data_IF_245497688144
#
_entry.id   IF_245497688144
#
_cell.length_a   1.000
_cell.length_b   1.000
_cell.length_c   1.000
_cell.angle_alpha   90.00
_cell.angle_beta   90.00
_cell.angle_gamma   90.00
#
_symmetry.space_group_name_H-M   'P 1'
#
loop_
_entity.id
_entity.type
_entity.pdbx_description
1 polymer ?
#
# COMPACT_ATOMS: atom_id res chain seq x y z
N UNK A 1 16.42 36.49 6.57
CA UNK A 1 14.97 36.53 7.69
C UNK A 1 14.15 35.56 7.16
N UNK A 2 14.17 34.64 8.44
CA UNK A 2 13.12 33.72 8.71
C UNK A 2 11.99 34.34 8.48
N UNK A 3 11.24 33.53 7.31
CA UNK A 3 9.77 33.69 7.23
C UNK A 3 8.95 33.44 8.32
N UNK A 4 8.43 34.31 9.05
CA UNK A 4 7.68 33.93 9.97
C UNK A 4 5.91 33.98 9.48
N UNK A 5 5.91 32.35 9.49
CA UNK A 5 4.90 31.96 9.04
C UNK A 5 3.65 31.69 10.07
N UNK A 6 1.85 31.94 9.52
CA UNK A 6 1.15 31.63 10.78
C UNK A 6 1.10 30.66 11.82
N UNK A 7 0.52 30.76 12.61
CA UNK A 7 0.86 29.26 13.52
C UNK A 7 0.19 28.19 13.30
N UNK A 8 -0.96 28.84 12.56
CA UNK A 8 -2.24 27.79 12.19
C UNK A 8 -2.00 27.29 11.18
N UNK A 9 -0.94 27.86 10.30
CA UNK A 9 -0.84 27.21 9.18
C UNK A 9 0.40 25.74 9.46
N UNK A 10 1.47 26.42 10.30
CA UNK A 10 2.03 25.28 10.79
C UNK A 10 1.55 24.44 11.51
N UNK A 11 0.57 24.68 12.30
CA UNK A 11 -0.27 23.57 12.76
C UNK A 11 -1.42 22.38 11.79
N UNK A 12 -1.49 22.93 10.93
CA UNK A 12 -1.94 22.47 9.61
C UNK A 12 -1.34 21.41 9.01
N UNK A 13 0.45 21.77 8.71
CA UNK A 13 1.37 21.03 8.28
C UNK A 13 1.53 19.89 9.13
N UNK A 14 1.36 20.50 10.33
CA UNK A 14 2.12 19.18 11.14
C UNK A 14 0.99 18.39 11.81
N UNK A 15 0.09 18.52 11.63
CA UNK A 15 -1.33 17.57 11.58
C UNK A 15 -1.16 16.53 10.58
N UNK A 16 -0.79 17.13 9.44
CA UNK A 16 -1.33 16.32 7.77
C UNK A 16 0.37 15.40 7.92
N UNK A 17 1.21 16.03 8.36
CA UNK A 17 2.52 15.13 8.33
C UNK A 17 2.57 13.58 9.37
N UNK A 18 1.63 14.06 10.39
CA UNK A 18 1.58 13.15 11.63
C UNK A 18 0.41 12.62 10.96
N UNK A 19 -0.44 12.67 10.66
CA UNK A 19 -1.80 11.66 9.90
C UNK A 19 -1.43 10.40 9.14
N UNK A 20 -0.57 10.84 8.26
CA UNK A 20 0.38 9.94 7.21
C UNK A 20 0.85 8.86 8.13
N UNK A 21 1.17 8.88 8.94
CA UNK A 21 1.79 7.22 10.54
C UNK A 21 0.84 5.97 10.09
N UNK A 22 1.14 5.44 10.30
CA UNK A 22 0.37 4.23 10.00
C UNK A 22 -0.10 3.74 11.66
N UNK A 23 -1.12 3.18 12.47
CA UNK A 23 -2.39 3.72 11.36
C UNK A 23 -2.82 4.89 11.13
N UNK A 24 -3.22 5.05 10.49
CA UNK A 24 -3.86 6.42 10.06
C UNK A 24 -5.13 7.09 10.92
N UNK A 25 -5.08 8.47 11.23
CA UNK A 25 -6.38 9.07 12.12
C UNK A 25 -6.17 10.35 12.04
N UNK A 26 -6.56 10.50 10.90
CA UNK A 26 -6.68 11.83 10.09
C UNK A 26 -7.86 13.05 10.95
N UNK A 27 -7.40 13.89 11.74
CA UNK A 27 -8.13 14.67 12.23
C UNK A 27 -9.07 16.08 11.62
N UNK A 28 -8.52 15.85 10.35
CA UNK A 28 -9.20 17.13 9.23
C UNK A 28 -9.25 17.05 7.74
N UNK A 29 -9.94 17.33 7.36
CA UNK A 29 -9.88 16.76 6.03
C UNK A 29 -9.26 17.03 5.41
N UNK A 30 -7.69 17.61 5.74
CA UNK A 30 -6.49 18.24 4.75
C UNK A 30 -5.78 17.38 4.99
N UNK A 31 -6.31 16.37 6.53
CA UNK A 31 -5.38 15.13 7.01
C UNK A 31 -6.37 13.96 6.06
N UNK A 32 -7.26 14.08 5.97
CA UNK A 32 -8.07 12.90 5.10
C UNK A 32 -7.60 12.62 3.68
N UNK A 33 -7.16 13.89 2.93
CA UNK A 33 -6.86 14.10 1.64
C UNK A 33 -5.47 13.78 1.75
N UNK A 34 -4.78 14.24 2.56
CA UNK A 34 -3.14 13.69 2.40
C UNK A 34 -2.94 12.28 2.60
N UNK A 35 -3.63 11.68 3.85
CA UNK A 35 -3.72 10.02 3.90
C UNK A 35 -4.49 9.26 2.48
N UNK A 36 -5.12 9.78 2.40
CA UNK A 36 -5.60 9.18 0.60
C UNK A 36 -4.44 9.32 -0.44
N UNK A 37 -3.77 10.38 -0.66
CA UNK A 37 -3.38 11.10 -1.21
C UNK A 37 -1.78 9.67 -0.97
N UNK A 38 -1.00 9.79 0.22
CA UNK A 38 -0.22 8.47 0.05
C UNK A 38 -0.19 7.64 -0.31
N UNK A 39 -1.58 6.98 0.11
CA UNK A 39 -1.99 5.45 -0.35
C UNK A 39 -2.46 5.71 -2.24
N UNK A 40 -2.37 6.60 -2.61
CA UNK A 40 -3.44 6.62 -3.67
C UNK A 40 -3.07 5.51 -4.80
N UNK A 41 -2.16 5.13 -5.30
CA UNK A 41 -1.77 4.13 -5.89
C UNK A 41 -1.75 3.24 -5.50
N UNK A 42 -2.65 2.50 -4.38
CA UNK A 42 -3.13 1.07 -3.78
C UNK A 42 -4.32 1.03 -4.76
N UNK A 43 -5.09 2.67 -4.88
CA UNK A 43 -6.78 2.40 -5.75
C UNK A 43 -6.36 2.42 -7.46
N UNK A 44 -4.86 2.09 -7.77
CA UNK A 44 -5.01 2.13 -9.32
C UNK A 44 -4.32 1.00 -10.04
N UNK A 45 -4.54 1.37 -11.48
CA UNK A 45 -3.05 0.04 -12.13
C UNK A 45 -1.62 0.57 -12.29
N UNK A 46 -1.29 1.58 -11.31
CA UNK A 46 0.02 1.78 -11.05
C UNK A 46 0.67 1.07 -9.60
N UNK A 47 0.07 0.23 -9.16
CA UNK A 47 0.44 -0.57 -8.27
C UNK A 47 1.07 -1.48 -8.14
N UNK A 48 0.99 -2.09 -9.17
CA UNK A 48 1.83 -3.43 -9.71
C UNK A 48 2.87 -2.92 -10.18
N UNK A 49 3.68 -1.72 -10.37
CA UNK A 49 5.05 -1.07 -10.73
C UNK A 49 5.72 -0.34 -9.55
N UNK A 50 4.77 -0.14 -8.39
CA UNK A 50 5.21 0.85 -7.74
C UNK A 50 5.67 -0.32 -6.18
N UNK A 51 4.62 -1.19 -6.10
CA UNK A 51 4.63 -2.41 -5.36
C UNK A 51 6.36 -3.28 -5.59
N UNK A 52 6.94 -3.45 -7.20
CA UNK A 52 7.98 -4.20 -7.40
C UNK A 52 9.23 -2.84 -7.12
N UNK A 53 8.75 -1.73 -7.32
CA UNK A 53 10.02 -0.92 -7.08
C UNK A 53 10.11 -0.81 -5.49
N UNK A 54 9.09 -0.65 -4.68
CA UNK A 54 8.72 -0.95 -3.36
C UNK A 54 10.28 -2.13 -2.65
N UNK A 55 9.40 -3.10 -3.24
CA UNK A 55 10.54 -4.43 -3.06
C UNK A 55 11.56 -4.26 -3.31
N UNK A 56 12.65 -3.81 -4.46
CA UNK A 56 13.68 -3.72 -4.72
C UNK A 56 14.59 -2.66 -3.78
N UNK A 57 14.06 -1.35 -3.37
CA UNK A 57 14.15 -0.45 -2.32
C UNK A 57 14.31 -0.96 -0.81
N UNK A 58 13.66 -1.92 -0.86
CA UNK A 58 13.85 -2.71 0.85
C UNK A 58 14.80 -3.65 0.29
N UNK A 59 14.89 -4.71 -0.31
CA UNK A 59 16.16 -5.35 -0.29
C UNK A 59 17.24 -4.29 -0.77
N UNK A 60 17.61 -3.14 -1.23
CA UNK A 60 18.64 -2.04 -1.39
C UNK A 60 19.23 -1.45 0.03
N UNK A 61 18.08 -0.88 0.65
CA UNK A 61 18.03 -0.27 1.64
C UNK A 61 17.88 -0.71 3.11
N UNK A 62 17.35 -1.93 3.17
CA UNK A 62 17.24 -2.92 4.67
C UNK A 62 17.53 -4.14 4.42
N UNK A 63 18.21 -3.79 3.30
CA UNK A 63 18.89 -5.83 3.51
C UNK A 63 17.72 -7.25 3.28
N UNK A 64 16.16 -6.53 3.21
CA UNK A 64 15.08 -7.20 3.45
C UNK A 64 14.69 -8.02 2.43
N UNK A 65 15.28 -9.57 1.91
CA UNK A 65 14.58 -10.14 0.25
C UNK A 65 13.07 -11.09 0.78
N UNK A 66 12.22 -10.92 0.12
CA UNK A 66 11.16 -11.19 -0.20
C UNK A 66 11.12 -12.36 -1.56
N UNK A 67 10.63 -13.73 -0.77
CA UNK A 67 10.42 -14.56 -2.12
C UNK A 67 9.32 -14.07 -2.68
N UNK A 68 8.41 -14.57 -3.89
CA UNK A 68 7.38 -14.12 -4.75
C UNK A 68 5.90 -14.34 -4.03
N UNK A 69 5.75 -15.62 -2.81
CA UNK A 69 5.15 -15.92 -2.06
C UNK A 69 4.81 -14.88 -0.95
N UNK A 70 5.47 -14.95 -0.20
CA UNK A 70 6.19 -13.91 0.77
C UNK A 70 5.69 -12.55 0.54
N UNK A 71 6.21 -12.17 -0.46
CA UNK A 71 6.13 -10.40 -0.65
C UNK A 71 4.53 -10.36 -0.99
N UNK A 72 3.69 -11.83 -1.69
CA UNK A 72 2.53 -11.53 -2.26
C UNK A 72 1.67 -11.61 -1.07
N UNK A 73 1.79 -12.48 -0.32
CA UNK A 73 1.14 -12.40 1.21
C UNK A 73 1.22 -11.29 2.16
N UNK A 74 2.34 -10.73 1.92
CA UNK A 74 2.24 -9.21 2.65
C UNK A 74 1.65 -8.37 2.28
N UNK A 75 1.82 -8.34 0.45
CA UNK A 75 0.97 -6.73 0.27
C UNK A 75 -0.60 -7.12 0.32
N UNK A 76 -0.94 -9.11 0.36
CA UNK A 76 -2.56 -8.55 0.45
C UNK A 76 -3.06 -8.59 1.72
N UNK A 77 -2.04 -8.75 2.85
CA UNK A 77 -2.24 -7.93 4.09
C UNK A 77 -2.76 -6.79 4.33
N UNK A 78 -1.43 -6.17 3.88
CA UNK A 78 -1.07 -4.60 3.74
C UNK A 78 -2.30 -3.97 2.98
N UNK A 79 -2.98 -4.32 1.74
CA UNK A 79 -4.02 -3.35 1.10
C UNK A 79 -5.43 -3.44 1.94
N UNK A 80 -5.35 -4.96 2.79
CA UNK A 80 -6.99 -5.66 3.43
C UNK A 80 -6.82 -4.51 4.63
N UNK A 81 -5.57 -4.13 4.89
CA UNK A 81 -5.85 -3.26 6.72
C UNK A 81 -6.15 -1.67 6.20
N UNK A 82 -5.50 -1.20 4.75
CA UNK A 82 -5.53 0.24 4.66
C UNK A 82 -6.93 0.63 4.35
N UNK A 83 -7.67 1.88 4.88
CA UNK A 83 -8.70 2.46 4.69
C UNK A 83 -8.53 3.70 3.66
N UNK A 84 -9.35 4.43 3.26
CA UNK A 84 -9.50 5.48 2.54
C UNK A 84 -10.53 6.50 3.11
N UNK A 85 -9.98 7.76 3.42
CA UNK A 85 -10.84 8.69 4.25
C UNK A 85 -11.63 9.51 3.57
N UNK A 86 -11.55 9.94 2.21
CA UNK A 86 -12.22 10.80 1.35
C UNK A 86 -13.89 9.85 0.85
N UNK A 87 -14.39 10.94 0.44
CA UNK A 87 -15.43 10.87 -0.78
C UNK A 87 -15.24 9.90 -1.40
N UNK A 88 -14.06 10.82 -2.36
CA UNK A 88 -13.46 9.51 -3.69
C UNK A 88 -12.81 8.60 -3.62
N UNK A 89 -12.15 8.66 -2.10
CA UNK A 89 -11.52 7.29 -1.73
C UNK A 89 -12.09 6.17 -1.59
N UNK A 90 -12.96 6.57 -0.62
CA UNK A 90 -14.20 5.52 -0.61
C UNK A 90 -15.00 4.72 -1.65
N UNK A 91 -15.13 5.70 -2.53
CA UNK A 91 -15.99 5.28 -4.00
C UNK A 91 -15.22 4.92 -4.75
N UNK A 92 -14.11 5.73 -5.58
CA UNK A 92 -13.65 5.06 -6.69
C UNK A 92 -12.00 4.32 -6.26
N UNK A 93 -11.32 4.66 -5.31
CA UNK A 93 -10.00 4.29 -5.07
C UNK A 93 -10.20 2.94 -4.06
N UNK A 94 -11.03 2.56 -3.68
CA UNK A 94 -11.28 1.06 -2.74
C UNK A 94 -11.91 0.22 -3.99
N UNK A 95 -12.39 0.54 -5.17
CA UNK A 95 -12.64 -0.45 -5.83
C UNK A 95 -11.95 -0.93 -6.71
N UNK A 96 -10.93 0.31 -7.31
CA UNK A 96 -9.63 -0.02 -7.51
C UNK A 96 -8.12 -1.20 -6.58
N UNK A 97 -8.29 -0.21 -5.55
CA UNK A 97 -7.71 -1.15 -4.55
C UNK A 97 -8.31 -3.21 -4.40
N UNK A 98 -9.65 -3.07 -4.27
CA UNK A 98 -10.14 -4.73 -4.61
C UNK A 98 -9.50 -4.85 -5.74
N UNK A 99 -10.01 -4.72 -6.83
CA UNK A 99 -9.39 -4.98 -8.03
C UNK A 99 -7.81 -5.47 -8.00
N UNK A 100 -6.88 -4.59 -7.30
CA UNK A 100 -5.70 -5.48 -7.10
C UNK A 100 -5.38 -6.12 -5.83
N UNK A 101 -5.95 -6.67 -4.84
CA UNK A 101 -6.09 -7.46 -3.80
C UNK A 101 -6.70 -8.75 -4.77
N UNK A 102 -7.51 -9.00 -6.00
CA UNK A 102 -7.95 -9.96 -6.37
C UNK A 102 -6.84 -10.62 -7.22
N UNK A 103 -6.26 -9.46 -7.65
CA UNK A 103 -5.14 -9.72 -8.68
C UNK A 103 -3.93 -10.46 -8.15
N UNK A 104 -3.12 -9.59 -7.14
CA UNK A 104 -2.69 -10.64 -6.26
C UNK A 104 -3.07 -11.88 -5.49
N UNK A 105 -4.15 -12.42 -5.39
CA UNK A 105 -4.53 -13.40 -4.44
C UNK A 105 -4.31 -14.66 -5.82
N UNK A 106 -5.55 -13.65 -6.85
CA UNK A 106 -5.03 -15.20 -7.97
C UNK A 106 -3.94 -15.37 -8.42
N UNK A 107 -2.70 -14.49 -8.45
CA UNK A 107 -1.47 -14.69 -8.50
C UNK A 107 -1.05 -15.84 -7.13
N UNK A 108 -1.18 -15.45 -6.42
CA UNK A 108 -0.70 -16.39 -5.25
C UNK A 108 -1.60 -17.99 -5.47
N UNK A 109 -2.78 -18.09 -5.79
CA UNK A 109 -3.57 -19.31 -6.09
C UNK A 109 -2.59 -19.87 -7.18
N UNK A 110 -2.11 -19.18 -8.16
CA UNK A 110 -1.53 -20.25 -9.26
C UNK A 110 -0.14 -20.87 -9.01
N UNK A 111 0.86 -19.88 -8.31
CA UNK A 111 2.07 -20.19 -7.59
C UNK A 111 1.71 -21.83 -6.72
N UNK A 112 1.07 -21.36 -5.71
CA UNK A 112 1.10 -22.27 -4.82
C UNK A 112 0.67 -23.83 -5.34
N UNK A 113 -0.60 -23.62 -6.77
CA UNK A 113 -1.31 -24.66 -7.30
C UNK A 113 0.33 -25.12 -8.24
N UNK A 114 1.02 -24.76 -8.89
CA UNK A 114 2.36 -24.80 -9.66
C UNK A 114 3.33 -25.52 -8.60
N UNK A 115 3.49 -25.02 -7.52
CA UNK A 115 4.40 -25.80 -6.29
C UNK A 115 4.29 -27.26 -6.25
N UNK A 116 2.64 -27.85 -5.59
CA UNK A 116 2.10 -28.71 -5.39
C UNK A 116 2.44 -29.57 -6.14
N UNK A 117 2.12 -29.24 -7.88
CA UNK A 117 2.47 -29.85 -9.01
C UNK A 117 3.60 -31.03 -9.08
N UNK A 118 4.08 -30.02 -8.53
CA UNK A 118 6.37 -29.71 -9.34
C UNK A 118 6.84 -30.32 -8.12
N UNK A 119 6.22 -30.83 -6.75
CA UNK A 119 6.25 -31.61 -6.06
C UNK A 119 5.69 -32.68 -5.95
N UNK A 120 4.70 -33.26 -6.42
CA UNK A 120 4.13 -34.56 -6.67
C UNK A 120 5.04 -35.22 -8.05
N UNK A 121 5.42 -34.69 -9.62
CA UNK A 121 6.28 -35.16 -9.94
C UNK A 121 7.87 -35.39 -9.98
N UNK A 122 8.29 -35.28 -8.65
CA UNK A 122 9.44 -34.98 -8.01
C UNK A 122 9.72 -36.79 -7.27
N UNK A 123 8.56 -36.74 -6.95
CA UNK A 123 8.08 -37.69 -5.78
C UNK A 123 7.91 -39.49 -6.39
N UNK A 124 7.90 -39.30 -7.85
CA UNK A 124 7.15 -40.01 -8.50
C UNK A 124 8.82 -40.72 -9.62
#
# INVERSE_FOLDING_TARGET
SAKDWPIEKIKIVTNCIQSTHMPQEPCCLEAEVLCDADIFHLGTSKFIGRNQLLRKEWEEKLRQQYGEESWLRLNIQFLSQQHFFTHYGRTILAQGKCQNINFLKNKLIKITKSASAKMKSNCA
#
